data_IF_183482926479
#
_entry.id   IF_183482926479
#
_cell.length_a   1.000
_cell.length_b   1.000
_cell.length_c   1.000
_cell.angle_alpha   90.00
_cell.angle_beta   90.00
_cell.angle_gamma   90.00
#
_symmetry.space_group_name_H-M   'P 1'
#
loop_
_entity.id
_entity.type
_entity.pdbx_description
1 polymer ?
#
# COMPACT_ATOMS: atom_id res chain seq x y z
N UNK A 1 6.77 -2.06 -8.26
CA UNK A 1 5.26 -2.89 -8.06
C UNK A 1 4.61 -1.53 -7.62
N UNK A 2 2.92 -1.73 -8.20
CA UNK A 2 2.02 -0.69 -7.45
C UNK A 2 2.06 -1.06 -6.10
N UNK A 3 1.35 -0.06 -5.53
CA UNK A 3 0.84 0.02 -4.05
C UNK A 3 -0.36 -0.73 -3.85
N UNK A 4 -0.49 -1.81 -3.20
CA UNK A 4 -1.93 -2.71 -2.73
C UNK A 4 -2.86 -2.07 -2.44
N UNK A 5 -3.98 -2.24 -3.41
CA UNK A 5 -5.18 -1.46 -2.95
C UNK A 5 -5.30 -0.69 -4.03
N UNK A 6 -4.20 -0.13 -4.97
CA UNK A 6 -4.11 0.56 -6.12
C UNK A 6 -5.02 0.04 -7.25
N UNK A 7 -6.47 0.30 -7.27
CA UNK A 7 -7.52 0.36 -7.83
C UNK A 7 -7.09 1.22 -8.75
N UNK A 8 -6.54 1.96 -9.08
CA UNK A 8 -7.00 3.04 -10.55
C UNK A 8 -5.85 2.64 -10.88
N UNK A 9 -4.24 2.91 -10.95
CA UNK A 9 -3.28 2.65 -11.36
C UNK A 9 -2.44 1.01 -11.60
N UNK A 10 -2.96 0.51 -10.31
CA UNK A 10 -2.38 -1.02 -10.02
C UNK A 10 -2.51 -1.87 -11.31
N UNK A 11 -3.00 -1.78 -12.31
CA UNK A 11 -3.16 -2.81 -13.29
C UNK A 11 -2.05 -2.27 -14.05
N UNK A 12 -1.56 -1.50 -14.12
CA UNK A 12 -0.76 -0.63 -15.49
C UNK A 12 0.64 -1.07 -14.65
N UNK A 13 0.61 -2.36 -14.08
CA UNK A 13 2.26 -3.06 -14.32
C UNK A 13 1.62 -4.98 -13.83
N UNK A 14 2.59 -5.21 -15.03
CA UNK A 14 1.83 -7.16 -14.70
C UNK A 14 3.03 -7.88 -15.19
N UNK A 15 2.84 -9.20 -14.44
CA UNK A 15 3.84 -9.67 -14.88
C UNK A 15 3.83 -10.46 -16.58
N UNK A 16 4.50 -10.40 -17.31
CA UNK A 16 5.03 -12.14 -18.50
C UNK A 16 5.69 -12.76 -18.26
N UNK A 17 5.82 -13.77 -18.38
CA UNK A 17 7.00 -14.45 -18.20
C UNK A 17 7.84 -14.54 -16.89
N UNK A 18 6.92 -13.66 -15.52
CA UNK A 18 7.54 -13.74 -14.79
C UNK A 18 8.24 -12.43 -14.66
N UNK A 19 8.76 -11.55 -15.47
CA UNK A 19 9.14 -10.19 -15.69
C UNK A 19 8.18 -9.36 -15.56
N UNK A 20 8.21 -7.97 -14.88
CA UNK A 20 7.25 -6.96 -14.44
C UNK A 20 7.42 -6.13 -15.75
N UNK A 21 6.23 -5.81 -16.39
CA UNK A 21 6.43 -5.20 -17.50
C UNK A 21 4.83 -3.82 -17.00
N UNK A 22 5.43 -2.57 -17.75
CA UNK A 22 4.48 -1.76 -17.83
C UNK A 22 3.31 -1.76 -18.94
N UNK A 23 1.88 -1.62 -18.59
CA UNK A 23 1.21 -1.78 -19.27
C UNK A 23 0.35 0.00 -19.86
N UNK A 24 0.53 0.17 -21.49
CA UNK A 24 0.40 1.41 -21.81
C UNK A 24 -1.53 2.05 -21.11
N UNK A 25 -1.66 3.13 -21.07
CA UNK A 25 -3.22 3.02 -20.69
C UNK A 25 -4.12 3.59 -21.82
N UNK A 26 -3.51 3.01 -23.15
CA UNK A 26 -4.71 2.75 -24.39
C UNK A 26 -4.59 1.15 -24.34
N UNK A 27 -4.79 0.29 -23.53
CA UNK A 27 -4.90 -0.73 -23.36
C UNK A 27 -5.86 -1.47 -22.40
N UNK A 28 -7.22 -2.13 -22.43
CA UNK A 28 -8.41 -2.45 -21.70
C UNK A 28 -7.98 -2.96 -20.43
N UNK A 29 -6.90 -3.35 -20.19
CA UNK A 29 -6.35 -3.70 -19.15
C UNK A 29 -5.60 -3.24 -17.89
N UNK A 30 -5.86 -1.73 -18.48
CA UNK A 30 -4.93 -0.96 -17.81
C UNK A 30 -5.70 0.19 -16.39
N UNK A 31 -7.37 -0.42 -16.85
CA UNK A 31 -8.57 -0.25 -16.15
C UNK A 31 -9.38 -1.33 -15.52
N UNK A 32 -8.16 -2.28 -15.55
CA UNK A 32 -8.81 -3.67 -14.58
C UNK A 32 -8.08 -3.21 -12.80
N UNK A 33 -9.08 -4.19 -12.09
CA UNK A 33 -8.30 -3.97 -10.21
C UNK A 33 -7.25 -4.46 -10.44
N UNK A 34 -6.33 -4.13 -9.13
CA UNK A 34 -4.81 -4.82 -9.21
C UNK A 34 -4.77 -6.24 -9.31
N UNK A 35 -4.07 -7.16 -10.35
CA UNK A 35 -4.04 -8.25 -10.11
C UNK A 35 -3.27 -8.74 -9.19
N UNK A 36 -3.01 -9.40 -8.21
CA UNK A 36 -2.25 -10.05 -7.32
C UNK A 36 -2.05 -11.74 -7.14
N UNK A 37 -0.67 -11.74 -7.26
CA UNK A 37 -0.45 -13.42 -7.01
C UNK A 37 -1.07 -14.44 -6.31
N UNK A 38 -1.50 -15.36 -6.83
CA UNK A 38 -2.86 -16.23 -5.96
C UNK A 38 -2.36 -16.70 -4.20
N UNK A 39 -0.97 -16.49 -4.38
CA UNK A 39 -0.63 -16.34 -2.70
C UNK A 39 -1.00 -15.70 -1.73
N UNK A 40 -1.06 -14.14 -2.21
CA UNK A 40 -1.30 -13.18 -1.80
C UNK A 40 -2.88 -13.18 -1.61
N UNK A 41 -3.81 -13.35 -2.46
CA UNK A 41 -5.40 -13.92 -2.20
C UNK A 41 -5.48 -14.52 -1.43
N UNK A 42 -4.75 -15.73 -1.57
CA UNK A 42 -4.83 -16.76 -0.28
C UNK A 42 -4.79 -16.56 1.39
N UNK A 43 -3.72 -15.46 1.37
CA UNK A 43 -3.37 -15.12 2.50
C UNK A 43 -3.84 -14.15 3.26
N UNK A 44 -4.86 -13.15 2.18
CA UNK A 44 -5.74 -12.03 2.57
C UNK A 44 -7.50 -12.80 3.03
N UNK A 45 -7.63 -14.01 2.55
CA UNK A 45 -8.73 -15.09 2.37
C UNK A 45 -9.34 -14.46 1.37
N UNK A 46 -9.35 -13.46 0.42
CA UNK A 46 -10.28 -13.15 -0.68
C UNK A 46 -9.77 -13.81 -1.81
N UNK A 47 -10.54 -13.61 -2.84
CA UNK A 47 -10.78 -14.22 -4.10
C UNK A 47 -10.60 -12.81 -5.09
N UNK A 48 -9.95 -13.34 -6.42
CA UNK A 48 -9.61 -12.22 -7.34
C UNK A 48 -10.63 -11.61 -7.60
N UNK A 49 -11.65 -11.87 -7.37
CA UNK A 49 -13.37 -10.95 -8.11
C UNK A 49 -13.46 -10.28 -6.68
N UNK A 50 -12.85 -10.26 -5.16
CA UNK A 50 -12.93 -9.32 -4.63
C UNK A 50 -11.99 -8.41 -4.44
N UNK A 51 -10.82 -8.30 -5.27
CA UNK A 51 -9.79 -7.34 -5.06
C UNK A 51 -9.85 -6.02 -4.61
N UNK A 52 -10.91 -5.46 -5.42
CA UNK A 52 -11.96 -3.96 -5.46
C UNK A 52 -12.16 -4.01 -3.89
N UNK A 53 -12.47 -4.39 -2.90
CA UNK A 53 -12.25 -4.45 -1.63
C UNK A 53 -11.56 -4.29 -0.79
N UNK A 54 -9.87 -4.55 -1.26
CA UNK A 54 -8.90 -4.22 -1.04
C UNK A 54 -8.67 -2.69 -0.55
N UNK A 55 -8.45 -2.02 0.83
CA UNK A 55 -8.37 -0.59 0.43
C UNK A 55 -6.55 -0.38 0.37
N UNK A 56 -6.70 0.75 -0.17
CA UNK A 56 -5.35 1.43 -0.53
C UNK A 56 -4.33 1.65 0.65
N UNK A 57 -3.21 0.43 0.61
CA UNK A 57 -2.08 1.14 1.45
C UNK A 57 -1.27 2.23 1.41
N UNK A 58 -1.45 2.96 1.58
CA UNK A 58 -1.27 4.32 1.42
C UNK A 58 -1.54 5.21 3.16
N UNK A 59 -0.21 5.66 3.84
CA UNK A 59 -0.22 6.13 4.86
C UNK A 59 0.68 7.00 5.15
N UNK A 60 0.21 8.30 5.39
CA UNK A 60 1.11 9.42 5.71
C UNK A 60 1.55 8.70 7.05
N UNK A 61 2.42 8.80 7.56
CA UNK A 61 3.07 8.57 9.51
C UNK A 61 3.58 9.67 9.97
N UNK A 62 4.25 10.42 9.25
CA UNK A 62 5.13 11.50 9.55
C UNK A 62 5.29 13.12 8.80
N UNK A 63 4.65 13.98 9.28
CA UNK A 63 4.91 15.39 8.49
C UNK A 63 5.99 16.48 9.68
N UNK A 64 6.31 16.70 8.66
CA UNK A 64 7.75 17.77 9.78
C UNK A 64 7.03 19.04 9.09
N UNK A 65 6.77 19.91 9.99
CA UNK A 65 6.33 21.66 9.85
C UNK A 65 7.45 22.30 10.39
N UNK A 66 8.56 23.07 9.44
CA UNK A 66 9.38 23.45 9.99
C UNK A 66 9.00 24.99 10.58
N UNK A 67 9.86 25.71 11.55
CA UNK A 67 9.59 26.74 12.39
C UNK A 67 7.91 27.08 12.61
N UNK A 68 7.08 26.11 12.29
CA UNK A 68 5.62 26.11 12.96
C UNK A 68 5.54 26.95 14.24
N UNK A 69 5.81 26.63 15.38
CA UNK A 69 5.62 26.96 16.51
C UNK A 69 6.08 28.30 16.53
N UNK A 70 6.12 29.36 17.84
CA UNK A 70 6.10 30.55 18.16
C UNK A 70 7.57 30.36 18.45
N UNK A 71 8.51 31.23 18.36
CA UNK A 71 10.02 30.99 18.44
C UNK A 71 10.86 29.93 17.20
N UNK A 72 10.30 30.04 16.65
CA UNK A 72 10.87 29.16 15.28
C UNK A 72 10.96 27.81 15.42
N UNK A 73 10.37 27.19 16.43
CA UNK A 73 10.97 25.25 16.40
C UNK A 73 9.53 24.91 15.35
N UNK A 74 10.32 23.40 14.88
CA UNK A 74 9.40 22.53 14.10
C UNK A 74 8.82 22.35 15.07
N UNK A 75 7.40 21.79 14.26
CA UNK A 75 6.73 21.00 14.79
C UNK A 75 6.07 19.41 13.59
N UNK A 76 6.59 18.31 14.81
CA UNK A 76 6.70 17.01 14.18
C UNK A 76 5.01 16.20 14.24
N UNK A 77 4.77 16.01 13.37
CA UNK A 77 3.01 15.49 13.41
C UNK A 77 3.17 14.04 13.22
N UNK A 78 2.64 12.78 13.87
CA UNK A 78 2.87 11.64 13.72
C UNK A 78 1.44 10.58 13.67
N UNK A 79 0.85 10.09 12.95
CA UNK A 79 -0.16 9.11 13.00
C UNK A 79 0.36 7.75 13.05
N UNK A 80 -0.46 6.74 14.01
CA UNK A 80 -0.25 5.22 13.58
C UNK A 80 -0.56 4.98 12.52
N UNK A 81 -0.25 4.05 11.88
CA UNK A 81 -0.91 2.97 10.47
C UNK A 81 -2.33 2.50 11.09
N UNK A 82 -3.27 2.68 9.66
CA UNK A 82 -4.38 2.54 9.67
C UNK A 82 -4.48 0.57 10.62
N UNK A 83 -5.97 0.65 11.36
CA UNK A 83 -5.90 -1.42 12.01
C UNK A 83 -5.39 -2.01 10.84
N UNK A 84 -6.62 -1.75 9.70
CA UNK A 84 -6.37 -2.75 8.26
C UNK A 84 -5.25 -2.77 7.92
N UNK A 85 -4.43 -1.60 7.70
CA UNK A 85 -2.98 -1.99 7.32
C UNK A 85 -2.06 -2.72 7.78
N UNK A 86 -1.95 -2.65 9.37
CA UNK A 86 -1.47 -3.91 10.41
C UNK A 86 -2.14 -5.13 10.28
N UNK A 87 -3.13 -5.22 10.39
CA UNK A 87 -3.62 -6.53 9.89
C UNK A 87 -3.39 -6.56 8.25
N UNK A 88 -2.88 -6.47 6.97
CA UNK A 88 -2.74 -7.34 5.77
C UNK A 88 -1.59 -7.03 6.43
N UNK A 89 -0.64 -6.01 6.70
CA UNK A 89 0.95 -6.47 7.07
C UNK A 89 0.89 -7.58 8.15
N UNK A 90 0.57 -7.98 8.77
CA UNK A 90 0.04 -9.40 9.72
C UNK A 90 -0.10 -10.85 8.81
N UNK A 91 -1.47 -10.65 8.32
CA UNK A 91 -1.13 -11.69 7.16
C UNK A 91 -0.03 -11.69 5.81
N UNK A 92 0.82 -10.88 5.57
CA UNK A 92 1.63 -10.93 4.65
C UNK A 92 2.80 -11.39 5.51
N UNK A 93 3.34 -11.52 6.69
CA UNK A 93 4.19 -11.65 7.35
C UNK A 93 5.37 -10.96 7.59
N UNK A 94 4.72 -9.31 7.49
CA UNK A 94 5.34 -8.15 6.85
C UNK A 94 5.90 -7.01 8.45
N UNK A 95 5.14 -7.58 9.57
CA UNK A 95 5.26 -6.97 10.62
C UNK A 95 6.98 -7.10 11.06
N UNK A 96 7.56 -5.87 10.93
CA UNK A 96 8.88 -6.28 11.95
C UNK A 96 8.65 -5.70 13.12
N UNK A 97 8.92 -6.49 14.16
CA UNK A 97 9.14 -6.55 15.94
C UNK A 97 10.00 -5.44 16.33
N UNK A 98 11.09 -4.71 15.84
CA UNK A 98 11.72 -3.49 16.01
C UNK A 98 11.41 -1.95 16.14
N UNK A 99 10.24 -1.58 16.30
CA UNK A 99 10.19 -0.42 15.51
C UNK A 99 10.12 0.49 17.39
N UNK A 100 11.19 0.47 17.57
CA UNK A 100 11.72 0.99 18.91
C UNK A 100 11.22 2.28 18.91
N UNK A 101 10.38 2.83 18.34
CA UNK A 101 10.11 4.68 18.10
C UNK A 101 9.00 5.28 18.63
N UNK A 102 8.06 4.37 19.01
CA UNK A 102 7.12 4.10 20.48
C UNK A 102 7.26 4.49 21.81
N UNK A 103 8.66 4.67 21.66
CA UNK A 103 9.03 5.13 23.17
C UNK A 103 9.31 6.96 23.10
#
# INVERSE_FOLDING_TARGET
SPVLGDNLFGSRIQKVMGVPMTVHHFNDVADTPQKLPPEVYSLLELTAADSVVIPVHIHLEEMLLPRFCKGGQSLLLRAPPPPHFLWTCEQLGLTHMDDTRLL
#
